data_IF_047901828513
#
_entry.id   IF_047901828513
#
_cell.length_a   1.000
_cell.length_b   1.000
_cell.length_c   1.000
_cell.angle_alpha   90.00
_cell.angle_beta   90.00
_cell.angle_gamma   90.00
#
_symmetry.space_group_name_H-M   'P 1'
#
loop_
_entity.id
_entity.type
_entity.pdbx_description
1 polymer ?
#
# COMPACT_ATOMS: atom_id res chain seq x y z
N UNK A 1 13.11 -5.63 15.81
CA UNK A 1 12.20 -4.49 16.45
C UNK A 1 11.14 -5.72 16.07
N UNK A 2 9.95 -5.43 16.96
CA UNK A 2 9.29 -6.09 16.83
C UNK A 2 7.71 -4.98 16.99
N UNK A 3 7.00 -4.97 16.18
CA UNK A 3 5.80 -4.21 16.86
C UNK A 3 4.98 -3.84 18.08
N UNK A 4 4.71 -3.00 18.59
CA UNK A 4 4.86 -2.25 19.77
C UNK A 4 3.50 -2.32 20.38
N UNK A 5 2.74 -3.34 19.49
CA UNK A 5 1.50 -4.17 20.09
C UNK A 5 1.24 -5.04 19.31
N UNK A 6 0.30 -6.44 19.93
CA UNK A 6 -0.50 -7.26 19.06
C UNK A 6 -2.10 -6.76 19.61
N UNK A 7 -2.89 -6.32 20.07
CA UNK A 7 -3.63 -5.80 20.47
C UNK A 7 -4.80 -5.39 18.70
N UNK A 8 -5.46 -5.90 18.69
CA UNK A 8 -6.36 -6.13 17.15
C UNK A 8 -7.22 -4.33 17.69
N UNK A 9 -7.79 -4.06 18.66
CA UNK A 9 -8.61 -3.15 19.20
C UNK A 9 -7.52 -2.03 18.66
N UNK A 10 -6.55 -1.97 18.66
CA UNK A 10 -5.54 -0.37 19.20
C UNK A 10 -5.22 -0.57 17.08
N UNK A 11 -5.21 -1.05 16.92
CA UNK A 11 -4.94 -1.56 15.43
C UNK A 11 -6.05 -0.75 14.55
N UNK A 12 -7.70 -1.40 14.94
CA UNK A 12 -8.50 -0.95 14.64
C UNK A 12 -8.89 0.73 14.35
N UNK A 13 -8.85 1.23 15.82
CA UNK A 13 -8.68 2.49 16.23
C UNK A 13 -7.52 3.36 15.89
N UNK A 14 -7.14 2.72 15.44
CA UNK A 14 -5.54 3.36 14.70
C UNK A 14 -6.29 3.94 13.12
N UNK A 15 -6.81 2.85 12.54
CA UNK A 15 -7.10 2.80 11.41
C UNK A 15 -8.58 3.84 10.99
N UNK A 16 -9.47 3.70 12.13
CA UNK A 16 -10.88 4.31 12.36
C UNK A 16 -10.50 5.62 12.07
N UNK A 17 -9.07 6.49 13.54
CA UNK A 17 -8.44 7.72 12.96
C UNK A 17 -7.84 8.23 12.12
N UNK A 18 -7.93 7.34 10.55
CA UNK A 18 -6.79 7.88 10.15
C UNK A 18 -7.81 8.86 9.12
N UNK A 19 -8.53 9.23 8.93
CA UNK A 19 -9.18 9.99 8.01
C UNK A 19 -9.06 11.48 8.81
N UNK A 20 -9.57 11.17 9.88
CA UNK A 20 -9.21 12.23 10.99
C UNK A 20 -7.65 12.80 10.84
N UNK A 21 -6.76 12.28 11.19
CA UNK A 21 -5.19 12.39 11.12
C UNK A 21 -4.70 12.71 9.60
N UNK A 22 -5.54 13.19 8.50
CA UNK A 22 -4.92 13.23 8.03
C UNK A 22 -5.39 14.71 7.29
N UNK A 23 -7.25 14.78 8.22
CA UNK A 23 -7.20 16.36 7.90
C UNK A 23 -6.13 17.25 8.97
N UNK A 24 -5.84 16.76 10.04
CA UNK A 24 -5.23 17.31 11.17
C UNK A 24 -4.21 18.08 10.79
N UNK A 25 -2.87 17.28 9.41
CA UNK A 25 -1.99 17.74 9.10
C UNK A 25 -2.20 18.85 8.28
N UNK A 26 -3.20 19.79 7.92
CA UNK A 26 -3.96 20.75 7.62
C UNK A 26 -2.83 21.51 6.11
N UNK A 27 -2.10 20.20 5.46
CA UNK A 27 -1.67 20.48 4.39
C UNK A 27 -2.52 20.60 2.87
N UNK A 28 -2.09 21.46 2.32
CA UNK A 28 -3.16 21.99 1.09
C UNK A 28 -2.87 20.59 -0.09
N UNK A 29 -4.36 20.39 -0.68
CA UNK A 29 -4.75 19.65 -1.30
C UNK A 29 -4.67 17.75 -0.71
N UNK A 30 -3.81 17.48 0.48
CA UNK A 30 -3.64 16.29 1.08
C UNK A 30 -4.57 15.37 0.85
N UNK A 31 -5.94 16.05 1.34
CA UNK A 31 -7.10 15.34 1.67
C UNK A 31 -7.78 14.52 0.55
N UNK A 32 -7.60 15.43 -0.48
CA UNK A 32 -7.71 15.49 -2.24
C UNK A 32 -7.39 14.36 -2.78
N UNK A 33 -6.13 14.43 -2.26
CA UNK A 33 -5.22 13.78 -3.12
C UNK A 33 -4.71 12.18 -2.27
N UNK A 34 -5.08 12.42 -0.48
CA UNK A 34 -5.71 11.12 -0.49
C UNK A 34 -6.51 10.15 -0.54
N UNK A 35 -7.71 10.90 -0.48
CA UNK A 35 -8.96 10.11 -1.24
C UNK A 35 -8.76 9.61 -2.85
N UNK A 36 -7.88 10.65 -3.69
CA UNK A 36 -7.63 9.84 -5.17
C UNK A 36 -7.50 8.49 -4.83
N UNK A 37 -5.73 8.33 -4.11
CA UNK A 37 -4.98 7.38 -4.04
C UNK A 37 -5.66 5.95 -3.53
N UNK A 38 -6.62 6.60 -2.41
CA UNK A 38 -7.33 5.19 -1.36
C UNK A 38 -8.28 5.02 -1.95
N UNK A 39 -9.11 5.68 -2.57
CA UNK A 39 -10.30 5.43 -3.46
C UNK A 39 -10.95 5.18 -4.69
N UNK A 40 -10.36 6.39 -5.62
CA UNK A 40 -10.22 6.51 -7.08
C UNK A 40 -9.59 5.63 -7.60
N UNK A 41 -8.31 5.72 -7.28
CA UNK A 41 -7.16 5.04 -8.02
C UNK A 41 -7.12 3.57 -8.02
N UNK A 42 -7.49 2.73 -6.85
CA UNK A 42 -7.98 1.31 -6.73
C UNK A 42 -8.90 1.09 -7.81
N UNK A 43 -9.94 1.77 -7.77
CA UNK A 43 -11.21 1.59 -8.88
C UNK A 43 -11.19 1.44 -10.08
N UNK A 44 -10.21 3.19 -10.37
CA UNK A 44 -9.52 2.75 -11.73
C UNK A 44 -8.84 1.59 -12.67
N UNK A 45 -7.88 1.13 -11.56
CA UNK A 45 -7.07 0.23 -12.07
C UNK A 45 -7.64 -1.23 -11.99
N UNK A 46 -8.77 -1.63 -11.08
CA UNK A 46 -10.30 -2.94 -11.55
C UNK A 46 -10.76 -2.66 -12.38
N UNK A 47 -11.55 -1.42 -13.04
CA UNK A 47 -11.95 -1.10 -14.05
C UNK A 47 -11.47 -1.95 -15.01
N UNK A 48 -10.07 -1.55 -15.44
CA UNK A 48 -9.72 -2.28 -17.01
C UNK A 48 -9.34 -3.66 -16.24
N UNK A 49 -9.64 -4.61 -16.29
CA UNK A 49 -9.41 -6.01 -15.73
C UNK A 49 -10.11 -6.00 -17.12
N UNK A 50 -9.29 -7.63 -17.92
CA UNK A 50 -8.61 -8.36 -17.22
C UNK A 50 -7.06 -7.62 -17.87
N UNK A 51 -6.79 -6.63 -17.54
CA UNK A 51 -6.01 -5.85 -18.27
C UNK A 51 -5.35 -5.14 -17.33
N UNK A 52 -4.95 -5.06 -16.02
CA UNK A 52 -5.13 -3.81 -14.62
C UNK A 52 -4.12 -3.08 -15.10
N UNK A 53 -3.77 -1.27 -15.50
CA UNK A 53 -2.78 -0.64 -15.43
C UNK A 53 -3.12 0.92 -15.33
N UNK A 54 -2.00 1.15 -14.72
CA UNK A 54 -1.97 2.64 -15.00
C UNK A 54 -1.69 3.86 -15.93
N UNK A 55 -2.28 4.56 -16.30
CA UNK A 55 -1.40 6.07 -16.72
C UNK A 55 -0.48 7.03 -16.34
N UNK A 56 0.25 7.42 -17.31
CA UNK A 56 1.01 8.95 -16.70
C UNK A 56 0.61 9.70 -16.08
N UNK A 57 -0.46 9.70 -16.20
CA UNK A 57 -1.68 11.23 -15.48
C UNK A 57 -1.57 10.61 -13.68
N UNK A 58 -1.92 9.27 -13.87
CA UNK A 58 -2.19 8.36 -12.40
C UNK A 58 -1.42 8.25 -11.72
N UNK A 59 0.28 7.94 -12.17
CA UNK A 59 1.39 8.08 -11.85
C UNK A 59 2.47 9.24 -11.27
N UNK A 60 1.36 10.51 -12.75
CA UNK A 60 1.89 11.83 -11.48
C UNK A 60 1.03 11.94 -10.60
N UNK A 61 0.04 11.86 -10.72
CA UNK A 61 -0.98 12.19 -9.51
C UNK A 61 -0.48 11.50 -8.03
N UNK A 62 -0.17 10.31 -8.41
CA UNK A 62 0.21 9.27 -7.05
C UNK A 62 1.57 10.22 -6.96
N UNK A 63 1.89 10.51 -7.51
CA UNK A 63 3.82 10.88 -7.05
C UNK A 63 3.11 12.33 -6.34
N UNK A 64 2.12 13.06 -6.80
CA UNK A 64 1.99 14.51 -5.65
C UNK A 64 1.48 14.12 -4.12
N UNK A 65 0.68 12.87 -4.37
CA UNK A 65 0.51 12.74 -3.17
C UNK A 65 1.15 12.12 -2.29
N UNK A 66 2.58 10.78 -2.65
CA UNK A 66 3.49 11.10 -2.17
C UNK A 66 4.37 11.93 -1.97
N UNK A 67 4.59 12.70 -2.05
CA UNK A 67 5.41 14.16 -2.25
C UNK A 67 4.63 15.23 -0.99
N UNK A 68 3.36 14.93 -1.10
CA UNK A 68 2.97 15.98 -0.41
C UNK A 68 2.80 15.53 1.22
N UNK A 69 2.80 13.81 1.49
CA UNK A 69 2.96 13.19 2.56
C UNK A 69 4.75 13.32 3.19
N UNK A 70 5.84 13.48 2.41
CA UNK A 70 6.69 12.81 2.55
C UNK A 70 7.68 14.65 2.39
N UNK A 71 8.80 14.09 1.71
CA UNK A 71 10.06 15.15 1.73
C UNK A 71 9.48 15.36 0.17
N UNK A 72 9.31 17.15 0.05
CA UNK A 72 8.89 17.56 -1.42
C UNK A 72 10.44 17.31 -2.56
N UNK A 73 10.76 16.29 -3.31
CA UNK A 73 10.88 16.59 -4.34
C UNK A 73 10.69 16.73 -5.77
N UNK A 74 10.91 18.23 -6.02
CA UNK A 74 9.65 17.98 -7.28
C UNK A 74 10.14 17.92 -8.72
N UNK A 75 11.27 17.55 -8.72
CA UNK A 75 12.22 16.67 -9.94
C UNK A 75 11.95 15.79 -10.22
N UNK A 76 11.08 14.36 -9.36
CA UNK A 76 10.76 12.99 -9.16
C UNK A 76 9.22 13.28 -10.47
N UNK A 77 8.50 14.24 -9.63
CA UNK A 77 7.16 14.58 -10.48
C UNK A 77 7.45 15.22 -11.89
N UNK A 78 8.99 16.05 -12.74
CA UNK A 78 8.48 16.39 -13.58
C UNK A 78 9.04 14.71 -14.20
N UNK A 79 9.98 13.80 -13.88
CA UNK A 79 10.59 12.71 -14.55
C UNK A 79 9.16 11.61 -14.99
N UNK A 80 8.27 11.70 -13.97
CA UNK A 80 7.16 10.56 -13.95
C UNK A 80 6.35 11.64 -15.07
N UNK A 81 6.14 13.02 -15.00
CA UNK A 81 4.73 13.74 -15.77
C UNK A 81 5.54 13.74 -17.39
N UNK A 82 6.94 13.37 -17.74
CA UNK A 82 7.28 13.23 -19.15
C UNK A 82 8.05 12.01 -19.43
N UNK A 83 7.36 10.56 -18.59
CA UNK A 83 7.05 9.24 -19.50
C UNK A 83 6.33 9.10 -20.33
N UNK A 84 6.24 8.24 -21.31
CA UNK A 84 5.71 7.66 -22.13
C UNK A 84 5.06 6.93 -21.82
N UNK A 85 3.40 7.21 -22.22
CA UNK A 85 1.91 6.46 -21.70
C UNK A 85 2.19 4.86 -21.71
N UNK A 86 2.70 4.42 -23.52
CA UNK A 86 2.56 2.83 -23.51
C UNK A 86 3.85 2.34 -22.08
N UNK A 87 4.81 3.12 -22.37
CA UNK A 87 5.89 2.44 -21.47
C UNK A 87 5.52 2.33 -19.82
N UNK A 88 4.60 3.34 -19.54
CA UNK A 88 3.89 3.56 -17.86
C UNK A 88 3.14 2.54 -18.01
N UNK A 89 2.12 2.08 -18.81
CA UNK A 89 1.03 0.79 -18.70
C UNK A 89 2.22 -0.57 -18.88
N UNK A 90 2.49 -0.78 -19.88
CA UNK A 90 3.48 -1.92 -20.11
C UNK A 90 4.40 -2.07 -19.12
N UNK A 91 4.84 -1.01 -18.40
CA UNK A 91 5.72 -1.78 -16.94
C UNK A 91 4.67 -1.96 -15.78
N UNK A 92 3.39 -1.18 -15.71
CA UNK A 92 2.81 -1.40 -14.45
C UNK A 92 1.81 -2.50 -14.51
N UNK A 93 1.51 -2.97 -15.71
CA UNK A 93 1.01 -4.67 -16.47
C UNK A 93 1.59 -5.79 -16.20
N UNK A 94 2.69 -5.36 -16.85
CA UNK A 94 3.55 -6.52 -15.99
C UNK A 94 3.77 -6.58 -14.38
N UNK A 95 4.24 -5.34 -13.67
CA UNK A 95 4.09 -5.63 -11.99
C UNK A 95 3.16 -6.13 -11.63
N UNK A 96 1.84 -5.71 -12.09
CA UNK A 96 0.56 -6.76 -11.18
C UNK A 96 0.28 -7.91 -11.71
N UNK A 97 0.74 -8.17 -13.10
CA UNK A 97 0.96 -9.62 -13.20
C UNK A 97 1.80 -10.63 -12.55
N UNK A 98 3.43 -10.36 -12.29
CA UNK A 98 4.30 -11.01 -11.09
C UNK A 98 3.93 -11.05 -9.84
N UNK A 99 2.73 -10.42 -9.05
CA UNK A 99 1.99 -10.64 -8.35
C UNK A 99 1.52 -12.03 -7.83
N UNK A 100 2.18 -12.94 -6.85
CA UNK A 100 2.59 -12.36 -5.32
C UNK A 100 4.03 -12.04 -5.40
N UNK A 101 4.68 -12.44 -6.68
CA UNK A 101 6.47 -12.19 -6.38
C UNK A 101 6.43 -10.56 -6.50
N UNK A 102 6.70 -10.13 -5.26
CA UNK A 102 7.10 -8.08 -5.40
C UNK A 102 8.24 -7.86 -5.39
N UNK A 103 9.41 -8.93 -5.39
CA UNK A 103 10.50 -8.47 -5.88
C UNK A 103 10.12 -8.46 -7.66
N UNK A 104 10.21 -9.44 -8.75
CA UNK A 104 9.78 -9.44 -10.00
C UNK A 104 8.96 -7.52 -10.05
N UNK A 105 7.71 -7.73 -9.34
CA UNK A 105 6.76 -6.44 -9.45
C UNK A 105 7.23 -5.26 -8.81
N UNK A 106 8.42 -4.72 -8.15
CA UNK A 106 8.91 -4.11 -8.04
C UNK A 106 10.08 -3.32 -9.18
N UNK A 107 10.77 -4.84 -9.63
CA UNK A 107 11.83 -4.55 -10.79
C UNK A 107 11.28 -4.50 -11.96
N UNK A 108 10.01 -4.47 -11.46
CA UNK A 108 9.26 -4.50 -13.72
C UNK A 108 8.79 -2.35 -13.67
N UNK A 109 8.55 -1.94 -12.10
CA UNK A 109 8.45 -0.87 -12.20
C UNK A 109 9.69 0.15 -12.34
N UNK A 110 10.31 -0.22 -11.16
CA UNK A 110 11.58 0.86 -11.55
C UNK A 110 12.56 0.84 -12.56
N UNK A 111 12.31 0.40 -13.62
CA UNK A 111 12.47 0.43 -15.04
C UNK A 111 11.88 1.91 -15.49
N UNK A 112 10.77 2.52 -15.09
CA UNK A 112 10.40 3.99 -15.30
C UNK A 112 11.22 4.88 -14.51
N UNK A 113 11.93 6.12 -15.03
CA UNK A 113 12.90 7.03 -14.85
C UNK A 113 12.13 7.73 -13.51
N UNK A 114 12.38 7.96 -12.62
CA UNK A 114 11.71 8.62 -11.26
C UNK A 114 10.92 7.71 -10.11
N UNK A 115 10.77 6.46 -10.90
CA UNK A 115 10.33 5.08 -9.97
C UNK A 115 11.14 4.50 -9.07
N UNK A 116 11.34 4.96 -7.74
CA UNK A 116 12.25 3.70 -7.53
C UNK A 116 11.54 2.89 -6.38
N UNK A 117 12.11 2.09 -5.77
CA UNK A 117 11.68 0.77 -4.42
C UNK A 117 9.96 1.89 -3.87
N UNK A 118 10.61 2.67 -3.19
CA UNK A 118 9.12 3.30 -2.52
C UNK A 118 7.86 3.58 -3.08
N UNK A 119 7.94 4.79 -4.56
CA UNK A 119 7.22 4.79 -5.65
C UNK A 119 6.59 3.40 -6.13
N UNK A 120 7.37 2.12 -6.54
CA UNK A 120 6.31 1.33 -7.10
C UNK A 120 6.00 0.90 -6.41
N UNK A 121 6.38 0.29 -4.62
CA UNK A 121 5.38 0.04 -3.63
C UNK A 121 4.29 0.77 -3.45
N UNK A 122 3.82 2.46 -3.89
CA UNK A 122 2.78 2.34 -3.59
C UNK A 122 1.91 2.28 -5.10
N UNK A 123 2.50 2.03 -6.01
CA UNK A 123 1.79 1.22 -7.23
C UNK A 123 1.08 0.44 -6.86
N UNK A 124 1.55 -0.69 -6.18
CA UNK A 124 1.41 -1.77 -6.10
C UNK A 124 0.59 -1.84 -5.07
N UNK A 125 0.68 -1.00 -3.82
CA UNK A 125 -0.01 -0.95 -2.60
C UNK A 125 -1.61 -0.41 -3.27
N UNK A 126 -1.44 0.27 -4.10
CA UNK A 126 -2.90 0.81 -4.68
C UNK A 126 -3.81 -0.40 -5.58
N UNK A 127 -3.30 -1.45 -6.02
CA UNK A 127 -3.29 -2.91 -7.16
C UNK A 127 -3.72 -3.48 -5.90
N UNK A 128 -2.68 -4.04 -5.04
CA UNK A 128 -3.14 -5.17 -4.17
C UNK A 128 -2.26 -4.64 -2.82
N UNK A 129 -3.30 -4.14 -2.23
CA UNK A 129 -2.27 -4.01 -0.62
C UNK A 129 -2.31 -4.99 0.16
N UNK A 130 -3.20 -6.20 0.31
CA UNK A 130 -2.93 -7.56 0.74
C UNK A 130 -1.32 -7.77 0.77
N UNK A 131 -1.06 -8.00 -0.34
CA UNK A 131 0.15 -8.54 -0.62
C UNK A 131 1.57 -7.35 -0.93
N UNK A 132 1.13 -6.30 -1.68
CA UNK A 132 2.38 -5.57 -1.64
C UNK A 132 2.01 -4.21 -0.87
N UNK A 133 2.54 -4.29 0.63
CA UNK A 133 1.93 -2.69 1.27
C UNK A 133 2.91 -2.05 1.24
N UNK A 134 2.31 -0.63 0.83
CA UNK A 134 3.35 0.90 0.94
C UNK A 134 4.97 0.93 1.64
N UNK A 135 5.44 1.06 0.99
CA UNK A 135 6.85 1.29 2.06
C UNK A 135 7.19 2.79 2.12
N UNK A 136 6.07 3.55 3.44
CA UNK A 136 6.46 4.78 3.83
C UNK A 136 7.39 4.47 4.90
N UNK A 137 8.05 5.84 5.32
CA UNK A 137 9.08 6.11 6.20
C UNK A 137 8.91 5.83 7.36
N UNK A 138 7.43 6.01 7.94
CA UNK A 138 6.92 5.94 9.22
C UNK A 138 6.29 4.16 9.36
N UNK A 139 6.00 3.76 8.37
CA UNK A 139 5.75 2.11 8.12
C UNK A 139 7.03 1.31 8.54
N UNK A 140 7.88 1.46 7.93
CA UNK A 140 9.23 1.34 7.53
C UNK A 140 9.95 1.84 9.11
N UNK A 141 10.10 2.71 9.49
CA UNK A 141 10.37 2.90 10.95
C UNK A 141 9.65 2.11 11.76
N UNK A 142 8.76 1.78 11.59
CA UNK A 142 7.65 0.89 13.03
C UNK A 142 8.09 -0.12 12.69
N UNK A 143 8.08 -1.11 11.39
CA UNK A 143 8.70 -2.34 11.40
C UNK A 143 9.77 -2.67 11.72
N UNK A 144 11.00 -2.22 11.01
CA UNK A 144 12.44 -2.45 10.61
C UNK A 144 13.43 -1.32 11.87
N UNK A 145 12.67 -0.43 12.07
CA UNK A 145 13.68 0.52 12.79
C UNK A 145 14.72 1.29 11.90
N UNK A 146 14.27 1.34 11.04
CA UNK A 146 15.23 2.28 9.83
C UNK A 146 14.10 2.77 9.22
N UNK A 147 14.23 4.00 8.73
CA UNK A 147 13.11 5.41 7.81
C UNK A 147 14.01 5.48 6.73
N UNK A 148 15.32 5.50 6.19
CA UNK A 148 15.77 5.97 5.14
C UNK A 148 16.70 4.98 4.33
N UNK A 149 16.25 3.88 4.12
CA UNK A 149 16.95 3.24 3.19
C UNK A 149 15.95 2.11 2.32
N UNK A 150 15.58 3.08 0.85
CA UNK A 150 14.82 2.15 -0.07
C UNK A 150 15.06 1.33 -1.21
N UNK A 151 15.86 0.28 -0.71
CA UNK A 151 16.48 -0.70 -1.20
C UNK A 151 15.09 -1.31 -1.44
N UNK A 152 15.48 -2.36 -2.98
CA UNK A 152 14.27 -3.38 -2.80
C UNK A 152 14.63 -4.32 -1.73
N UNK A 153 16.03 -4.76 -1.08
CA UNK A 153 15.96 -5.87 -0.17
C UNK A 153 15.29 -4.87 1.32
N UNK A 154 15.12 -4.00 1.35
CA UNK A 154 15.29 -3.64 2.50
C UNK A 154 13.14 -3.26 2.71
N UNK A 155 12.51 -3.07 1.17
CA UNK A 155 11.21 -3.52 0.94
C UNK A 155 11.04 -4.97 1.22
N UNK A 156 11.70 -5.83 0.46
CA UNK A 156 11.09 -7.77 0.71
C UNK A 156 10.83 -7.33 2.52
N UNK A 157 12.07 -7.48 3.38
CA UNK A 157 12.07 -7.78 4.25
C UNK A 157 10.56 -6.95 5.24
N UNK A 158 10.41 -5.53 4.78
CA UNK A 158 9.49 -5.21 5.54
C UNK A 158 8.07 -5.61 4.79
N UNK A 159 7.80 -6.27 3.79
CA UNK A 159 6.86 -6.83 3.21
C UNK A 159 6.48 -8.16 3.87
N UNK A 160 8.15 -9.11 4.18
CA UNK A 160 7.94 -10.16 4.73
C UNK A 160 7.48 -10.06 6.69
N UNK A 161 7.55 -8.91 6.78
CA UNK A 161 7.34 -8.84 8.40
C UNK A 161 6.06 -8.18 8.62
N UNK A 162 5.15 -7.70 7.75
CA UNK A 162 4.17 -7.10 7.87
C UNK A 162 2.64 -8.35 7.28
N UNK A 163 3.12 -9.47 6.83
CA UNK A 163 2.56 -10.53 6.31
C UNK A 163 2.47 -10.98 7.34
N UNK A 164 3.75 -11.76 8.04
CA UNK A 164 4.16 -12.19 9.28
C UNK A 164 3.20 -11.46 10.25
N UNK A 165 2.86 -10.26 10.60
CA UNK A 165 2.05 -9.73 11.47
C UNK A 165 0.49 -9.94 11.05
N UNK A 166 0.39 -9.58 9.92
CA UNK A 166 -1.16 -9.72 9.82
C UNK A 166 -1.80 -11.02 9.98
N UNK A 167 -0.91 -12.16 9.24
CA UNK A 167 -1.21 -13.53 9.62
C UNK A 167 -1.37 -14.19 11.47
N UNK A 168 -0.43 -13.03 12.22
CA UNK A 168 -0.38 -13.23 13.83
C UNK A 168 -1.70 -12.93 14.09
N UNK A 169 -2.03 -11.36 13.75
CA UNK A 169 -3.26 -10.93 14.16
C UNK A 169 -4.76 -11.35 13.67
N UNK A 170 -4.78 -11.99 12.37
CA UNK A 170 -5.87 -12.58 12.15
C UNK A 170 -5.93 -13.93 12.65
N UNK A 171 -5.24 -14.75 13.26
CA UNK A 171 -5.08 -15.71 14.05
C UNK A 171 -5.62 -15.58 15.37
N UNK A 172 -4.88 -14.55 16.37
CA UNK A 172 -5.34 -13.73 17.49
C UNK A 172 -6.69 -13.50 17.24
N UNK A 173 -7.41 -12.95 16.66
CA UNK A 173 -8.70 -12.84 15.84
C UNK A 173 -9.85 -13.89 16.05
N UNK A 174 -9.43 -15.17 15.30
CA UNK A 174 -10.06 -16.31 15.44
C UNK A 174 -9.66 -16.83 16.73
N UNK A 175 -8.77 -16.99 17.89
CA UNK A 175 -8.97 -17.66 19.11
C UNK A 175 -9.53 -16.95 20.21
N UNK A 176 -9.72 -15.23 20.09
CA UNK A 176 -10.61 -14.88 20.64
C UNK A 176 -12.28 -15.01 20.28
N UNK A 177 -11.92 -14.99 18.99
CA UNK A 177 -13.48 -15.52 18.72
C UNK A 177 -14.29 -17.09 19.56
N UNK A 178 -13.73 -17.83 19.34
CA UNK A 178 -13.49 -18.87 19.51
C UNK A 178 -13.63 -19.28 20.81
N UNK A 179 -13.01 -18.53 21.82
CA UNK A 179 -12.98 -18.42 23.06
C UNK A 179 -13.98 -18.08 23.80
N UNK A 180 -14.88 -16.79 23.06
CA UNK A 180 -16.14 -15.97 23.62
C UNK A 180 -17.21 -17.00 23.11
N UNK A 181 -17.18 -18.04 21.99
CA UNK A 181 -18.48 -18.77 21.78
C UNK A 181 -18.86 -20.18 21.98
N UNK A 182 -19.46 -20.43 22.89
CA UNK A 182 -19.65 -22.30 22.58
C UNK A 182 -20.22 -22.06 21.22
N UNK A 183 -20.15 -22.69 20.50
CA UNK A 183 -19.91 -23.07 18.89
C UNK A 183 -21.65 -23.90 18.66
N UNK A 184 -22.80 -23.22 18.71
CA UNK A 184 -23.82 -23.91 18.32
C UNK A 184 -23.17 -24.40 16.55
N UNK A 185 -23.37 -25.81 15.54
CA UNK A 185 -23.15 -26.09 14.72
C UNK A 185 -24.32 -25.68 13.63
N UNK A 186 -24.20 -24.91 12.37
CA UNK A 186 -24.76 -25.41 11.48
C UNK A 186 -25.56 -23.68 10.74
N UNK A 187 -24.66 -22.67 10.51
CA UNK A 187 -24.90 -21.43 9.77
C UNK A 187 -23.86 -20.43 9.99
N UNK A 188 -23.07 -20.32 8.77
CA UNK A 188 -22.23 -18.71 8.80
C UNK A 188 -22.19 -18.49 7.56
N UNK A 189 -22.53 -17.49 6.92
CA UNK A 189 -22.64 -16.37 5.87
C UNK A 189 -21.31 -16.06 6.00
N UNK A 190 -20.50 -16.52 4.94
CA UNK A 190 -18.96 -15.73 4.48
C UNK A 190 -19.23 -14.51 4.20
N UNK A 191 -19.50 -13.36 4.96
CA UNK A 191 -19.27 -11.76 4.56
C UNK A 191 -18.75 -11.05 5.66
N UNK A 192 -17.68 -10.66 5.98
CA UNK A 192 -17.06 -9.34 6.51
C UNK A 192 -15.44 -9.94 6.88
N UNK A 193 -14.53 -9.88 6.30
CA UNK A 193 -13.60 -9.41 6.41
C UNK A 193 -12.78 -8.85 4.87
N UNK A 194 -12.97 -7.30 5.21
CA UNK A 194 -11.99 -6.61 4.12
C UNK A 194 -12.29 -4.64 4.25
N UNK A 195 -11.74 -4.31 5.33
CA UNK A 195 -11.05 -2.89 4.76
C UNK A 195 -10.60 -2.54 6.06
#
# INVERSE_FOLDING_TARGET
>A
MDFRSSDVSLWKNSLDAYSTRIQSLNKPNLVSLDDYYRVELPSLIYQRNPDPHITTLELSKLMQWKLSRGKWRPRLLDFVSSLDESHVKSASQKAFQSLPDVSKAVSALTVLKGVGPATASAVLAAYAPDVAPFMSDEAMEAALGNSKEYTLKQYLLFVDKLQTKSKMVTVLSWLFLLGNYKMVPGKWDFAAVTY
#
